data_IF_505280312642
#
_entry.id   IF_505280312642
#
_cell.length_a   1.000
_cell.length_b   1.000
_cell.length_c   1.000
_cell.angle_alpha   90.00
_cell.angle_beta   90.00
_cell.angle_gamma   90.00
#
_symmetry.space_group_name_H-M   'P 1'
#
loop_
_entity.id
_entity.type
_entity.pdbx_description
1 polymer ?
#
# COMPACT_ATOMS: atom_id res chain seq x y z
N UNK A 1 -9.70 -21.90 -9.08
CA UNK A 1 -9.53 -20.42 -8.97
C UNK A 1 -8.90 -19.51 -9.85
N UNK A 2 -8.98 -18.96 -10.87
CA UNK A 2 -8.77 -18.35 -11.93
C UNK A 2 -8.09 -16.99 -10.94
N UNK A 3 -6.80 -17.00 -11.09
CA UNK A 3 -6.45 -15.56 -10.17
C UNK A 3 -6.56 -14.11 -11.21
N UNK A 4 -7.39 -13.02 -9.84
CA UNK A 4 -7.89 -12.09 -10.82
C UNK A 4 -6.81 -11.26 -11.63
N UNK A 5 -5.32 -11.30 -11.10
CA UNK A 5 -4.32 -11.11 -11.49
C UNK A 5 -4.33 -11.58 -13.55
N UNK A 6 -4.49 -12.86 -13.33
CA UNK A 6 -4.18 -13.26 -15.04
C UNK A 6 -5.95 -12.92 -15.82
N UNK A 7 -7.06 -13.09 -15.08
CA UNK A 7 -8.40 -12.18 -15.72
C UNK A 7 -7.96 -11.10 -16.01
N UNK A 8 -7.48 -9.88 -15.70
CA UNK A 8 -6.41 -8.62 -15.68
C UNK A 8 -5.44 -8.54 -17.26
N UNK A 9 -5.15 -9.03 -16.67
CA UNK A 9 -4.35 -9.44 -18.19
C UNK A 9 -4.98 -10.19 -19.70
N UNK A 10 -6.22 -10.93 -19.33
CA UNK A 10 -6.98 -11.18 -20.44
C UNK A 10 -7.94 -10.09 -21.13
N UNK A 11 -8.17 -9.27 -19.91
CA UNK A 11 -8.89 -7.70 -20.44
C UNK A 11 -7.92 -7.22 -21.22
N UNK A 12 -6.64 -6.64 -20.65
CA UNK A 12 -5.92 -6.23 -21.33
C UNK A 12 -5.69 -7.14 -22.57
N UNK A 13 -5.22 -8.25 -22.88
CA UNK A 13 -5.12 -8.49 -24.23
C UNK A 13 -6.20 -8.58 -24.89
N UNK A 14 -7.76 -8.75 -24.66
CA UNK A 14 -8.74 -8.15 -25.02
C UNK A 14 -8.73 -6.97 -25.92
N UNK A 15 -8.72 -5.76 -24.82
CA UNK A 15 -8.47 -4.09 -25.22
C UNK A 15 -6.99 -3.91 -26.20
N UNK A 16 -6.10 -5.34 -26.16
CA UNK A 16 -4.86 -4.32 -26.77
C UNK A 16 -5.63 -5.23 -29.00
N UNK A 17 -6.29 -6.17 -28.83
CA UNK A 17 -6.99 -6.87 -29.93
C UNK A 17 -8.49 -5.90 -30.22
N UNK A 18 -8.35 -4.53 -29.77
CA UNK A 18 -9.50 -3.72 -30.35
C UNK A 18 -10.94 -4.11 -30.11
N UNK A 19 -10.82 -4.91 -28.94
CA UNK A 19 -12.13 -5.81 -28.46
C UNK A 19 -12.57 -4.31 -27.65
N UNK A 20 -14.37 -4.81 -27.75
CA UNK A 20 -14.92 -3.58 -26.78
C UNK A 20 -15.28 -4.63 -25.21
N UNK A 21 -15.78 -3.91 -24.77
CA UNK A 21 -16.16 -4.28 -23.15
C UNK A 21 -17.05 -5.67 -22.73
N UNK A 22 -18.17 -5.22 -23.88
CA UNK A 22 -19.12 -5.88 -23.63
C UNK A 22 -18.49 -7.98 -24.29
N UNK A 23 -18.21 -7.34 -25.54
CA UNK A 23 -16.88 -8.46 -26.27
C UNK A 23 -16.48 -9.29 -25.27
N UNK A 24 -15.55 -9.00 -24.27
CA UNK A 24 -14.62 -9.00 -23.55
C UNK A 24 -15.03 -9.88 -22.79
N UNK A 25 -16.73 -9.10 -21.36
CA UNK A 25 -17.39 -9.87 -20.64
C UNK A 25 -17.61 -11.09 -21.06
N UNK A 26 -17.88 -11.17 -22.09
CA UNK A 26 -18.34 -12.55 -22.71
C UNK A 26 -17.65 -13.50 -23.31
N UNK A 27 -16.16 -13.51 -23.46
CA UNK A 27 -15.10 -13.88 -23.54
C UNK A 27 -14.64 -14.55 -22.19
N UNK A 28 -14.67 -13.61 -21.54
CA UNK A 28 -14.49 -14.05 -19.97
C UNK A 28 -15.31 -14.83 -18.84
N UNK A 29 -16.63 -14.54 -19.18
CA UNK A 29 -17.54 -15.69 -19.07
C UNK A 29 -17.69 -16.95 -19.68
N UNK A 30 -17.09 -17.10 -20.48
CA UNK A 30 -16.66 -18.28 -21.55
C UNK A 30 -15.55 -19.35 -21.27
N UNK A 31 -14.43 -18.23 -21.04
CA UNK A 31 -13.35 -18.93 -20.18
C UNK A 31 -13.39 -19.51 -19.02
N UNK A 32 -13.74 -18.53 -17.93
CA UNK A 32 -13.81 -18.54 -16.54
C UNK A 32 -15.04 -18.79 -15.65
N UNK A 33 -16.48 -18.78 -16.86
CA UNK A 33 -17.66 -19.60 -16.12
C UNK A 33 -17.93 -18.45 -14.82
N UNK A 34 -18.00 -19.36 -13.63
CA UNK A 34 -18.83 -18.84 -12.38
C UNK A 34 -17.37 -17.75 -11.65
N UNK A 35 -16.00 -18.04 -12.28
CA UNK A 35 -15.36 -17.47 -11.48
C UNK A 35 -14.98 -16.25 -12.23
N UNK A 36 -15.62 -15.89 -13.61
CA UNK A 36 -15.32 -15.06 -14.45
C UNK A 36 -15.56 -13.45 -13.52
N UNK A 37 -14.42 -12.25 -13.95
CA UNK A 37 -14.58 -10.99 -13.45
C UNK A 37 -15.96 -10.35 -14.01
N UNK A 38 -16.58 -9.87 -12.81
CA UNK A 38 -17.64 -9.06 -13.01
C UNK A 38 -17.51 -8.04 -14.02
N UNK A 39 -18.88 -7.77 -14.72
CA UNK A 39 -19.15 -6.61 -15.83
C UNK A 39 -18.48 -5.22 -15.37
N UNK A 40 -19.09 -4.96 -13.89
CA UNK A 40 -18.27 -3.96 -13.91
C UNK A 40 -16.98 -3.39 -13.72
N UNK A 41 -16.23 -4.53 -13.17
CA UNK A 41 -14.41 -4.61 -13.18
C UNK A 41 -14.36 -4.21 -14.65
N UNK A 42 -14.88 -5.04 -15.51
CA UNK A 42 -14.39 -5.34 -17.05
C UNK A 42 -14.28 -3.58 -17.41
N UNK A 43 -15.19 -3.09 -17.48
CA UNK A 43 -15.47 -1.79 -18.13
C UNK A 43 -14.78 -0.81 -16.94
N UNK A 44 -14.13 -0.84 -15.99
CA UNK A 44 -12.96 -0.12 -14.73
C UNK A 44 -11.98 -0.52 -15.87
N UNK A 45 -11.67 -1.29 -15.43
CA UNK A 45 -10.47 -1.51 -16.58
C UNK A 45 -10.22 -1.45 -18.05
N UNK A 46 -10.88 -1.30 -18.70
CA UNK A 46 -11.27 -0.88 -20.13
C UNK A 46 -11.18 0.73 -19.95
N UNK A 47 -11.47 1.19 -18.99
CA UNK A 47 -11.42 2.72 -18.91
C UNK A 47 -10.15 3.49 -18.00
N UNK A 48 -9.53 2.17 -17.63
CA UNK A 48 -8.13 2.53 -17.14
C UNK A 48 -7.19 2.73 -18.68
N UNK A 49 -7.16 1.86 -19.56
CA UNK A 49 -6.66 1.23 -20.40
C UNK A 49 -6.82 2.46 -21.28
N UNK A 50 -8.00 3.03 -21.57
CA UNK A 50 -8.06 4.30 -22.39
C UNK A 50 -7.69 5.60 -21.96
N UNK A 51 -7.57 5.91 -20.55
CA UNK A 51 -6.74 6.93 -19.86
C UNK A 51 -5.14 6.31 -20.18
N UNK A 52 -4.43 5.77 -20.96
CA UNK A 52 -3.40 5.18 -21.08
C UNK A 52 -2.69 4.22 -19.80
N UNK A 53 -3.49 3.67 -18.70
CA UNK A 53 -2.69 2.96 -17.43
C UNK A 53 -3.04 1.54 -18.03
N UNK A 54 -1.86 1.08 -18.82
CA UNK A 54 -1.82 0.00 -19.27
C UNK A 54 -1.24 -1.45 -18.06
N UNK A 55 -1.48 -0.93 -16.21
CA UNK A 55 -0.43 -1.69 -16.00
C UNK A 55 -1.40 -2.68 -15.21
N UNK A 56 -1.47 -3.91 -15.09
CA UNK A 56 -2.62 -4.81 -14.62
C UNK A 56 -2.73 -5.02 -13.24
N UNK A 57 -1.48 -4.79 -12.45
CA UNK A 57 -1.36 -4.68 -10.70
C UNK A 57 -2.11 -3.50 -10.01
N UNK A 58 -2.55 -3.94 -8.97
CA UNK A 58 -3.38 -2.82 -7.83
C UNK A 58 -2.14 -1.38 -7.82
N UNK A 59 -2.99 -0.65 -7.34
CA UNK A 59 -2.10 0.89 -7.38
C UNK A 59 -1.77 0.62 -5.89
N UNK A 60 -0.61 1.07 -5.26
CA UNK A 60 -0.53 1.36 -3.88
C UNK A 60 -1.87 1.47 -3.20
N UNK A 61 -1.83 1.01 -2.16
CA UNK A 61 -3.55 0.95 -1.32
C UNK A 61 -2.83 1.77 -0.39
N UNK A 62 -3.22 2.93 -0.50
CA UNK A 62 -3.10 4.70 0.53
C UNK A 62 -4.05 3.94 1.22
N UNK A 63 -3.32 3.36 2.40
CA UNK A 63 -4.13 2.82 3.96
C UNK A 63 -4.25 3.95 4.54
N UNK A 64 -5.24 3.85 5.33
CA UNK A 64 -5.46 5.01 5.91
C UNK A 64 -4.24 5.47 6.82
N UNK A 65 -3.54 7.15 6.38
CA UNK A 65 -2.67 7.72 7.05
C UNK A 65 -2.94 7.49 8.74
N UNK A 66 -1.80 6.84 9.33
CA UNK A 66 -1.93 6.97 10.69
C UNK A 66 -2.14 8.55 10.95
N UNK A 67 -2.52 8.93 11.92
CA UNK A 67 -2.71 10.49 12.38
C UNK A 67 -1.44 11.19 12.91
N UNK A 68 -0.55 9.82 13.61
CA UNK A 68 0.58 9.84 14.44
C UNK A 68 2.07 9.66 13.88
N UNK A 69 1.93 9.35 12.30
CA UNK A 69 3.28 9.35 11.20
C UNK A 69 2.46 10.15 10.53
N UNK A 70 2.76 11.29 10.68
CA UNK A 70 2.61 12.47 10.02
C UNK A 70 3.89 13.10 10.22
N UNK A 71 5.06 13.47 9.38
CA UNK A 71 6.37 14.58 9.21
C UNK A 71 6.75 15.34 10.40
N UNK A 72 5.58 15.85 11.08
CA UNK A 72 5.98 16.65 12.00
C UNK A 72 6.70 15.29 13.41
N UNK A 73 5.55 14.81 13.18
CA UNK A 73 5.80 13.87 14.63
C UNK A 73 7.22 12.33 14.66
N UNK A 74 7.68 12.32 12.67
CA UNK A 74 8.40 11.82 12.49
C UNK A 74 10.05 12.33 12.85
N UNK A 75 9.77 13.95 12.77
CA UNK A 75 11.14 14.73 13.08
C UNK A 75 11.03 14.95 14.49
N UNK A 76 10.06 15.53 15.41
CA UNK A 76 9.89 15.29 16.71
C UNK A 76 10.17 14.18 17.28
N UNK A 77 10.31 12.72 16.97
CA UNK A 77 10.75 11.72 17.48
C UNK A 77 12.17 11.44 17.32
N UNK A 78 12.61 11.68 15.67
CA UNK A 78 14.10 11.98 15.72
C UNK A 78 14.74 12.82 16.68
N UNK A 79 14.63 14.29 16.86
CA UNK A 79 15.23 15.14 17.57
C UNK A 79 15.09 14.63 19.22
N UNK A 80 14.25 14.01 19.61
CA UNK A 80 14.15 13.48 21.08
C UNK A 80 15.50 12.77 21.50
N UNK A 81 15.39 11.50 20.01
CA UNK A 81 16.33 10.12 19.99
C UNK A 81 17.64 10.83 19.93
N UNK A 82 17.99 11.40 19.53
CA UNK A 82 18.87 12.22 18.92
C UNK A 82 19.89 13.33 19.76
N UNK A 83 19.19 13.75 20.76
CA UNK A 83 19.44 14.18 21.49
C UNK A 83 19.89 13.36 23.04
N UNK A 84 19.15 12.24 23.65
CA UNK A 84 19.69 10.98 24.46
C UNK A 84 19.36 9.43 23.27
N UNK A 85 20.36 8.59 22.84
CA UNK A 85 19.84 7.88 22.26
C UNK A 85 19.66 6.64 23.62
N UNK A 86 20.07 7.11 24.60
CA UNK A 86 19.33 5.51 25.89
C UNK A 86 18.18 6.02 26.23
N UNK A 87 16.93 6.85 26.05
CA UNK A 87 15.63 7.17 26.31
C UNK A 87 14.71 6.28 26.09
N UNK A 88 13.85 5.49 26.81
CA UNK A 88 12.84 4.92 26.53
C UNK A 88 11.85 5.26 26.01
N UNK A 89 11.10 4.18 25.27
CA UNK A 89 10.21 4.60 24.40
C UNK A 89 8.78 5.13 25.33
N UNK A 90 8.93 4.79 26.68
CA UNK A 90 7.82 5.41 27.24
C UNK A 90 8.33 7.26 26.88
N UNK A 91 9.29 7.24 27.52
CA UNK A 91 10.53 8.45 28.04
C UNK A 91 9.95 9.29 26.22
N UNK A 92 10.08 9.17 25.29
CA UNK A 92 9.95 9.65 24.16
C UNK A 92 8.35 9.57 23.86
N UNK A 93 7.47 9.08 24.38
CA UNK A 93 6.12 8.63 24.26
C UNK A 93 5.86 9.77 24.84
N UNK A 94 5.92 10.46 26.08
CA UNK A 94 5.86 11.63 27.01
C UNK A 94 6.07 12.86 26.72
N UNK A 95 7.51 12.78 26.46
CA UNK A 95 8.12 13.80 25.22
C UNK A 95 7.33 14.62 24.03
N UNK A 96 6.92 13.24 23.06
CA UNK A 96 6.30 13.82 22.22
C UNK A 96 4.63 13.97 22.00
N UNK A 97 3.98 13.36 23.26
CA UNK A 97 2.63 13.49 23.36
C UNK A 97 1.78 12.25 22.31
N UNK A 98 2.59 10.95 22.22
CA UNK A 98 2.18 10.36 21.03
C UNK A 98 1.89 9.13 21.53
N UNK A 99 1.66 8.10 21.07
CA UNK A 99 1.26 6.90 22.36
C UNK A 99 2.54 5.90 21.93
N UNK A 100 2.49 5.21 23.11
CA UNK A 100 3.70 4.44 23.28
C UNK A 100 3.87 3.65 21.76
N UNK A 101 2.95 2.83 21.41
CA UNK A 101 2.74 2.31 20.02
C UNK A 101 2.88 2.63 18.43
N UNK A 102 2.67 4.31 18.48
CA UNK A 102 2.84 5.11 17.32
C UNK A 102 4.47 5.51 17.87
N UNK A 103 5.15 5.61 18.82
CA UNK A 103 6.38 5.84 18.92
C UNK A 103 6.90 4.87 18.50
N UNK A 104 7.10 3.56 18.51
CA UNK A 104 7.85 2.33 18.80
C UNK A 104 8.00 2.06 16.88
N UNK A 105 6.22 2.38 16.55
CA UNK A 105 6.61 2.35 14.87
C UNK A 105 7.14 3.15 14.35
N UNK A 106 7.51 4.41 14.54
CA UNK A 106 7.94 5.46 14.16
C UNK A 106 9.92 5.10 14.56
N UNK A 107 10.19 4.63 15.36
CA UNK A 107 11.05 4.21 15.42
C UNK A 107 11.90 3.16 14.64
N UNK A 108 11.15 2.08 14.39
CA UNK A 108 11.40 0.71 13.59
C UNK A 108 11.19 0.68 12.38
N UNK A 109 10.11 1.23 11.92
CA UNK A 109 9.70 1.75 10.71
C UNK A 109 9.82 2.84 9.89
N UNK A 110 9.88 3.65 10.34
CA UNK A 110 10.08 5.38 9.87
C UNK A 110 11.74 5.48 9.76
N UNK A 111 12.26 5.73 11.14
CA UNK A 111 13.56 6.09 11.40
C UNK A 111 14.61 4.61 11.35
N UNK A 112 14.17 3.68 11.10
CA UNK A 112 14.71 2.33 11.13
C UNK A 112 15.94 1.98 12.10
N UNK A 113 15.60 2.62 13.44
CA UNK A 113 16.19 2.55 14.66
C UNK A 113 15.88 1.37 15.94
N UNK A 114 17.34 0.45 15.82
CA UNK A 114 16.67 -0.47 17.10
C UNK A 114 17.61 -0.54 18.01
N UNK A 115 17.04 -1.07 19.58
CA UNK A 115 17.62 -0.66 20.78
C UNK A 115 18.30 -1.52 20.48
N UNK A 116 19.83 -1.15 20.85
CA UNK A 116 21.13 -2.09 21.26
C UNK A 116 21.96 -1.45 21.74
N UNK A 117 22.14 -2.63 23.10
CA UNK A 117 23.03 -1.94 24.58
C UNK A 117 22.69 -1.15 25.52
N UNK A 118 21.30 -0.87 25.20
CA UNK A 118 20.15 -0.22 25.50
C UNK A 118 20.59 1.60 24.83
N UNK A 119 20.95 1.46 23.60
CA UNK A 119 20.90 2.80 23.02
C UNK A 119 20.17 2.45 21.80
N UNK A 120 19.18 3.31 21.20
CA UNK A 120 19.01 3.20 19.91
C UNK A 120 19.88 3.73 18.62
N UNK A 121 20.16 2.72 17.95
CA UNK A 121 21.40 2.69 16.40
C UNK A 121 20.17 2.51 15.21
N UNK A 122 20.99 3.59 14.06
CA UNK A 122 20.27 3.29 13.00
C UNK A 122 20.86 1.87 12.29
N UNK A 123 19.94 0.90 11.72
CA UNK A 123 20.09 -0.10 10.73
C UNK A 123 19.68 0.07 9.90
#
# INVERSE_FOLDING_TARGET
>A
MASLSEQRAAVKFCFLLDKNASETVQMLKTAYKDDAMGKTQVYEWFSRFKNGDMSIQDKPRSGRPSTSRTDENLVKVKEIVLADRRETIEQISEASGLSWSSVQLILTKDLNMKRVAAKFVLH
#
